data_IF_220542349681
#
_entry.id   IF_220542349681
#
_cell.length_a   1.000
_cell.length_b   1.000
_cell.length_c   1.000
_cell.angle_alpha   90.00
_cell.angle_beta   90.00
_cell.angle_gamma   90.00
#
_symmetry.space_group_name_H-M   'P 1'
#
loop_
_entity.id
_entity.type
_entity.pdbx_description
1 polymer ?
#
# COMPACT_ATOMS: atom_id res chain seq x y z
N UNK A 1 -3.83 6.27 -18.73
CA UNK A 1 -4.58 7.25 -19.77
C UNK A 1 -5.86 6.77 -20.31
N UNK A 2 -6.20 5.49 -20.74
CA UNK A 2 -7.35 5.36 -21.44
C UNK A 2 -9.04 5.68 -20.27
N UNK A 3 -8.90 5.79 -19.11
CA UNK A 3 -9.91 6.04 -18.19
C UNK A 3 -9.90 7.29 -17.59
N UNK A 4 -8.67 8.83 -18.34
CA UNK A 4 -9.25 9.74 -17.58
C UNK A 4 -8.80 10.76 -18.51
N UNK A 5 -9.67 11.19 -19.85
CA UNK A 5 -9.32 11.88 -21.35
C UNK A 5 -8.83 13.03 -21.00
N UNK A 6 -9.44 13.89 -20.34
CA UNK A 6 -9.61 15.07 -19.99
C UNK A 6 -9.47 16.08 -18.86
N UNK A 7 -9.25 15.43 -17.54
CA UNK A 7 -8.58 15.83 -16.80
C UNK A 7 -7.62 15.27 -15.78
N UNK A 8 -6.61 15.37 -17.08
CA UNK A 8 -4.93 14.90 -16.59
C UNK A 8 -4.95 16.13 -15.58
N UNK A 9 -5.04 15.51 -14.11
CA UNK A 9 -4.65 16.38 -13.35
C UNK A 9 -3.27 16.63 -13.36
N UNK A 10 -2.70 18.07 -12.94
CA UNK A 10 -1.13 18.08 -13.39
C UNK A 10 -0.80 17.25 -11.83
N UNK A 11 -1.37 16.70 -10.69
CA UNK A 11 -0.86 16.07 -9.80
C UNK A 11 -0.11 14.25 -10.40
N UNK A 12 -0.57 13.89 -11.51
CA UNK A 12 -0.30 12.27 -11.35
C UNK A 12 1.14 12.78 -12.39
N UNK A 13 1.43 13.65 -12.75
CA UNK A 13 2.64 14.18 -13.18
C UNK A 13 3.81 13.98 -11.94
N UNK A 14 3.44 14.55 -10.81
CA UNK A 14 4.35 14.63 -9.69
C UNK A 14 3.97 13.05 -9.23
N UNK A 15 3.63 12.32 -9.45
CA UNK A 15 3.87 11.09 -9.73
C UNK A 15 4.66 10.20 -9.44
N UNK A 16 5.16 10.37 -10.36
CA UNK A 16 6.56 10.32 -11.10
C UNK A 16 7.65 10.27 -10.31
N UNK A 17 7.95 11.65 -10.13
CA UNK A 17 9.22 11.72 -9.44
C UNK A 17 9.00 11.44 -7.92
N UNK A 18 7.39 11.18 -7.61
CA UNK A 18 7.43 10.66 -5.70
C UNK A 18 7.58 9.96 -6.07
N UNK A 19 7.29 8.86 -7.01
CA UNK A 19 7.62 7.15 -7.13
C UNK A 19 8.65 6.83 -6.99
N UNK A 20 9.79 7.68 -7.49
CA UNK A 20 11.31 7.65 -7.54
C UNK A 20 11.87 7.86 -6.34
N UNK A 21 11.39 9.02 -6.32
CA UNK A 21 11.96 9.43 -4.00
C UNK A 21 11.35 8.39 -3.68
N UNK A 22 10.48 7.80 -3.63
CA UNK A 22 9.69 6.75 -3.38
C UNK A 22 10.68 4.87 -2.96
N UNK A 23 11.10 4.69 -4.01
CA UNK A 23 12.01 3.68 -4.74
C UNK A 23 13.07 4.08 -3.97
N UNK A 24 13.88 4.92 -4.08
CA UNK A 24 15.08 5.35 -3.54
C UNK A 24 14.91 5.03 -1.93
N UNK A 25 13.74 5.76 -1.24
CA UNK A 25 13.80 5.39 0.41
C UNK A 25 13.55 3.76 0.59
N UNK A 26 12.97 3.45 -0.51
CA UNK A 26 12.32 2.11 -0.14
C UNK A 26 14.39 1.10 -0.39
N UNK A 27 15.01 1.55 -1.36
CA UNK A 27 16.35 0.57 -1.28
C UNK A 27 17.42 1.11 -0.32
N UNK A 28 17.26 2.39 -0.19
CA UNK A 28 17.92 3.33 1.56
C UNK A 28 17.16 2.41 2.28
N UNK A 29 16.56 1.53 2.73
CA UNK A 29 15.56 1.34 4.35
C UNK A 29 15.86 -0.34 3.86
N UNK A 30 16.10 -0.41 2.92
CA UNK A 30 16.56 -2.06 2.21
C UNK A 30 18.15 -2.28 3.13
N UNK A 31 19.12 -1.55 2.42
CA UNK A 31 20.27 -1.26 2.88
C UNK A 31 20.57 -1.20 4.14
N UNK A 32 19.69 -0.25 5.03
CA UNK A 32 19.92 0.18 6.75
C UNK A 32 18.91 -1.36 6.97
N UNK A 33 18.57 -1.95 6.83
CA UNK A 33 17.66 -3.13 7.74
C UNK A 33 18.55 -4.12 6.98
N UNK A 34 19.45 -4.37 6.55
CA UNK A 34 20.59 -5.87 5.54
C UNK A 34 20.87 -6.55 7.00
N UNK A 35 20.83 -5.85 8.19
CA UNK A 35 21.41 -6.71 9.49
C UNK A 35 20.39 -7.62 10.04
N UNK A 36 18.95 -6.77 9.70
CA UNK A 36 17.93 -8.13 10.07
C UNK A 36 17.97 -8.87 9.39
N UNK A 37 18.43 -10.27 9.47
CA UNK A 37 18.22 -11.41 8.71
C UNK A 37 17.56 -12.88 10.35
N UNK A 38 16.48 -12.71 9.98
CA UNK A 38 15.63 -13.46 11.31
C UNK A 38 16.06 -14.95 10.85
N UNK A 39 16.60 -15.36 11.56
CA UNK A 39 17.16 -16.97 11.50
C UNK A 39 15.80 -18.32 11.47
N UNK A 40 15.24 -17.79 12.66
CA UNK A 40 13.84 -18.57 13.42
C UNK A 40 12.63 -17.81 12.73
N UNK A 41 11.46 -19.05 12.27
CA UNK A 41 10.41 -18.78 11.75
C UNK A 41 9.70 -17.78 12.40
N UNK A 42 10.20 -18.17 14.04
CA UNK A 42 9.01 -16.86 14.68
C UNK A 42 9.55 -15.59 14.37
N UNK A 43 10.75 -15.19 14.57
CA UNK A 43 10.89 -13.99 14.38
C UNK A 43 10.90 -13.28 13.04
N UNK A 44 11.06 -14.58 11.78
CA UNK A 44 10.17 -14.11 10.40
C UNK A 44 8.85 -13.37 10.68
N UNK A 45 7.97 -13.96 11.21
CA UNK A 45 6.52 -13.74 11.12
C UNK A 45 6.37 -12.19 12.32
N UNK A 46 7.16 -12.14 13.00
CA UNK A 46 7.13 -11.06 14.32
C UNK A 46 7.75 -10.06 13.25
N UNK A 47 8.86 -9.65 12.52
CA UNK A 47 9.55 -8.96 11.79
C UNK A 47 8.31 -8.54 10.37
N UNK A 48 7.87 -9.44 10.46
CA UNK A 48 6.80 -9.24 9.14
C UNK A 48 5.39 -8.51 9.52
N UNK A 49 5.09 -8.78 10.95
CA UNK A 49 3.59 -7.95 11.36
C UNK A 49 3.96 -6.54 11.93
N UNK A 50 5.26 -6.62 12.10
CA UNK A 50 5.90 -4.78 12.84
C UNK A 50 5.71 -4.36 11.31
N UNK A 51 6.59 -5.21 10.17
CA UNK A 51 6.29 -4.38 8.78
C UNK A 51 4.91 -3.84 8.50
N UNK A 52 4.02 -4.75 8.63
CA UNK A 52 3.19 -4.85 8.12
C UNK A 52 2.04 -3.50 9.18
N UNK A 53 2.08 -3.48 10.31
CA UNK A 53 2.54 -2.23 10.76
C UNK A 53 2.62 -0.63 10.90
N UNK A 54 3.88 -0.72 10.23
CA UNK A 54 4.86 0.65 9.74
C UNK A 54 4.39 0.89 8.46
N UNK A 55 4.01 0.38 7.77
CA UNK A 55 3.34 0.15 6.45
C UNK A 55 1.45 0.58 6.37
N UNK A 56 1.12 -0.24 7.32
CA UNK A 56 -0.46 0.41 7.55
C UNK A 56 -0.37 1.53 7.91
N UNK A 57 0.22 2.03 8.91
CA UNK A 57 0.30 3.33 9.30
C UNK A 57 0.98 4.22 8.47
N UNK A 58 1.86 4.41 7.49
CA UNK A 58 2.29 5.21 6.51
C UNK A 58 1.22 5.49 5.36
N UNK A 59 1.09 4.59 4.86
CA UNK A 59 -0.61 4.32 3.93
C UNK A 59 -1.60 5.18 4.43
N UNK A 60 -2.16 4.90 5.96
CA UNK A 60 -2.81 5.62 6.34
C UNK A 60 -3.10 7.34 6.39
N UNK A 61 -1.42 7.78 6.74
CA UNK A 61 -1.11 8.96 6.85
C UNK A 61 -1.27 9.32 5.73
N UNK A 62 -0.61 8.56 3.89
CA UNK A 62 -0.37 9.27 2.95
C UNK A 62 -1.78 9.38 2.38
N UNK A 63 -3.00 8.49 2.74
CA UNK A 63 -4.61 9.16 2.39
C UNK A 63 -4.87 10.07 3.60
N UNK A 64 -4.95 10.16 4.81
CA UNK A 64 -5.28 11.60 5.45
C UNK A 64 -4.67 12.85 4.99
N UNK A 65 -3.45 12.85 4.68
CA UNK A 65 -2.66 13.81 4.12
C UNK A 65 -3.33 14.45 2.60
N UNK A 66 -3.79 13.71 2.07
CA UNK A 66 -4.19 13.61 0.37
C UNK A 66 -3.09 13.93 -0.04
N UNK A 67 -1.93 13.44 -0.04
CA UNK A 67 -1.17 13.40 -0.81
C UNK A 67 -0.87 13.01 -2.48
N UNK A 68 0.17 13.23 -3.06
CA UNK A 68 0.09 12.46 -4.28
C UNK A 68 0.59 10.85 -3.74
N UNK A 69 -0.51 10.28 -4.06
CA UNK A 69 -0.35 8.66 -3.53
C UNK A 69 0.09 7.66 -4.34
N UNK A 70 0.82 6.78 -4.11
CA UNK A 70 1.38 5.92 -5.04
C UNK A 70 0.19 4.72 -5.89
N UNK A 71 0.64 4.74 -7.45
CA UNK A 71 -0.40 4.24 -8.19
C UNK A 71 -1.42 3.34 -7.90
N UNK A 72 -1.02 2.07 -6.90
CA UNK A 72 -1.61 0.74 -6.12
C UNK A 72 -2.42 1.28 -5.44
N UNK A 73 -2.05 2.48 -4.44
CA UNK A 73 -2.73 3.26 -3.15
C UNK A 73 -4.25 4.13 -4.08
N UNK A 74 -3.82 4.89 -5.39
CA UNK A 74 -4.57 5.48 -5.55
C UNK A 74 -5.80 5.12 -6.10
N UNK A 75 -5.37 3.68 -7.14
CA UNK A 75 -6.09 3.07 -7.34
C UNK A 75 -7.46 2.54 -6.40
N UNK A 76 -6.74 1.75 -5.34
CA UNK A 76 -7.49 1.62 -4.29
C UNK A 76 -8.70 3.01 -3.75
N UNK A 77 -7.86 3.86 -3.49
CA UNK A 77 -8.64 5.13 -3.16
C UNK A 77 -9.77 5.41 -4.04
N UNK A 78 -9.55 5.30 -5.15
CA UNK A 78 -10.21 5.83 -6.42
C UNK A 78 -11.89 4.65 -6.05
N UNK A 79 -11.10 3.44 -5.96
CA UNK A 79 -12.49 2.07 -6.06
C UNK A 79 -12.72 2.65 -5.20
N UNK A 80 -12.46 3.10 -3.65
CA UNK A 80 -13.17 2.98 -2.53
C UNK A 80 -14.07 4.71 -2.14
N UNK A 81 -14.02 5.63 -3.06
CA UNK A 81 -14.66 6.41 -3.60
C UNK A 81 -15.65 6.40 -4.27
N UNK A 82 -15.83 5.34 -5.30
CA UNK A 82 -16.75 5.27 -6.05
C UNK A 82 -17.99 4.22 -5.35
N UNK A 83 -17.17 3.19 -4.52
CA UNK A 83 -18.22 2.06 -4.13
C UNK A 83 -18.41 2.55 -2.64
N UNK A 84 -18.06 4.26 -1.89
CA UNK A 84 -18.33 4.04 -0.79
C UNK A 84 -18.10 3.24 0.28
N UNK A 85 -16.81 2.47 0.05
CA UNK A 85 -16.75 1.92 1.05
C UNK A 85 -15.08 2.21 1.82
N UNK A 86 -14.94 2.00 2.57
CA UNK A 86 -13.84 2.08 3.72
C UNK A 86 -12.17 1.61 2.92
N UNK A 87 -11.55 2.56 2.86
CA UNK A 87 -10.05 2.82 1.89
C UNK A 87 -9.47 0.80 2.19
N UNK A 88 -9.62 1.06 3.84
CA UNK A 88 -8.89 -0.79 4.11
C UNK A 88 -9.25 -1.50 3.96
N UNK A 89 -10.74 -1.99 3.62
CA UNK A 89 -11.46 -2.79 3.10
C UNK A 89 -10.94 -2.89 1.52
N UNK A 90 -11.39 -1.74 0.79
CA UNK A 90 -10.63 -1.73 -0.50
C UNK A 90 -9.72 -2.33 -0.84
N UNK A 91 -8.58 -1.72 0.31
CA UNK A 91 -7.28 -2.21 0.27
C UNK A 91 -7.34 -3.97 0.27
N UNK A 92 -7.39 -4.61 1.13
CA UNK A 92 -7.59 -5.93 1.26
C UNK A 92 -8.34 -6.78 0.18
N UNK A 93 -9.51 -6.39 -0.40
CA UNK A 93 -9.79 -7.15 -2.02
C UNK A 93 -8.77 -6.87 -2.85
N UNK A 94 -8.12 -5.71 -3.05
CA UNK A 94 -7.40 -5.66 -3.74
C UNK A 94 -5.78 -6.02 -4.09
N UNK A 95 -5.18 -5.92 -2.85
CA UNK A 95 -4.12 -6.98 -2.62
C UNK A 95 -4.03 -8.31 -2.40
N UNK A 96 -5.74 -9.04 -1.77
CA UNK A 96 -5.61 -10.22 -2.05
C UNK A 96 -5.92 -10.80 -3.81
N UNK A 97 -6.28 -9.73 -4.45
CA UNK A 97 -6.37 -10.17 -6.08
C UNK A 97 -5.18 -10.72 -6.78
N UNK A 98 -3.83 -9.28 -6.23
CA UNK A 98 -2.63 -9.40 -6.26
C UNK A 98 -1.88 -10.59 -5.93
N UNK A 99 -2.01 -10.76 -5.24
CA UNK A 99 -1.12 -11.95 -4.39
C UNK A 99 -2.02 -13.45 -5.46
N UNK A 100 -3.62 -13.11 -5.40
CA UNK A 100 -4.20 -14.38 -6.70
C UNK A 100 -3.90 -14.31 -7.76
N UNK A 101 -3.29 -13.37 -8.44
CA UNK A 101 -2.83 -13.05 -9.43
C UNK A 101 -1.39 -13.72 -10.01
N UNK A 102 -0.75 -13.61 -8.82
CA UNK A 102 0.79 -13.83 -8.57
C UNK A 102 1.09 -15.43 -8.22
N UNK A 103 0.04 -16.48 -7.75
CA UNK A 103 -0.70 -17.24 -7.33
C UNK A 103 -0.77 -18.15 -9.16
N UNK A 104 -1.64 -17.82 -9.68
CA UNK A 104 -1.92 -18.09 -11.31
C UNK A 104 -0.96 -18.37 -12.11
N UNK A 105 0.00 -16.75 -11.91
CA UNK A 105 1.19 -16.75 -13.07
C UNK A 105 2.05 -17.72 -12.65
N UNK A 106 2.53 -17.80 -11.11
CA UNK A 106 3.26 -18.63 -11.02
C UNK A 106 3.07 -20.08 -11.06
N UNK A 107 1.94 -20.81 -11.16
CA UNK A 107 1.65 -22.22 -11.85
C UNK A 107 2.03 -22.12 -13.26
N UNK A 108 1.06 -20.77 -14.01
CA UNK A 108 1.35 -21.10 -15.36
C UNK A 108 2.34 -21.35 -15.59
N UNK A 109 3.43 -20.42 -15.29
CA UNK A 109 4.80 -20.18 -15.99
C UNK A 109 6.02 -21.25 -15.73
N UNK A 110 6.21 -21.55 -13.82
CA UNK A 110 6.78 -22.20 -13.23
C UNK A 110 6.74 -23.71 -12.65
N UNK A 111 5.24 -24.11 -12.78
CA UNK A 111 4.32 -25.20 -12.37
C UNK A 111 4.28 -25.03 -11.15
N UNK A 112 4.07 -24.74 -10.16
CA UNK A 112 4.18 -24.83 -8.88
C UNK A 112 4.00 -22.96 -8.30
N UNK A 113 3.82 -22.94 -6.95
CA UNK A 113 3.67 -21.68 -6.52
C UNK A 113 5.18 -21.52 -5.76
N UNK A 114 5.64 -20.53 -6.78
CA UNK A 114 7.46 -19.85 -6.02
C UNK A 114 6.90 -18.43 -5.76
N UNK A 115 7.56 -17.64 -4.93
CA UNK A 115 7.37 -16.35 -4.18
C UNK A 115 6.35 -16.18 -3.62
N UNK A 116 5.55 -16.64 -3.72
CA UNK A 116 4.12 -16.74 -2.39
C UNK A 116 4.30 -17.44 -1.49
N UNK A 117 4.41 -17.02 -0.28
CA UNK A 117 4.33 -17.82 0.80
C UNK A 117 2.91 -17.32 1.87
N UNK A 118 3.01 -18.07 3.27
CA UNK A 118 2.20 -17.38 4.38
C UNK A 118 2.21 -16.08 4.88
N UNK A 119 3.46 -15.84 3.90
CA UNK A 119 4.08 -14.14 5.04
C UNK A 119 3.37 -13.22 3.65
N UNK A 120 2.95 -13.64 2.81
CA UNK A 120 2.63 -13.07 1.31
C UNK A 120 1.05 -12.86 1.72
N UNK A 121 0.19 -13.73 2.42
CA UNK A 121 -1.33 -13.80 2.58
C UNK A 121 -1.44 -12.83 4.13
N UNK A 122 -0.34 -12.89 5.18
CA UNK A 122 -0.64 -12.62 6.34
C UNK A 122 -0.32 -10.77 5.55
N UNK A 123 0.45 -10.83 5.17
CA UNK A 123 1.02 -8.74 4.40
C UNK A 123 -0.54 -8.41 3.58
N UNK A 124 -1.56 -8.93 2.76
CA UNK A 124 -2.73 -8.82 2.19
C UNK A 124 -3.62 -8.73 2.75
N UNK A 125 -3.98 -9.55 4.27
CA UNK A 125 -4.95 -8.71 4.85
C UNK A 125 -4.45 -8.10 6.01
N UNK A 126 -3.30 -8.28 6.38
CA UNK A 126 -3.23 -7.13 7.46
C UNK A 126 -2.96 -5.76 7.26
N UNK A 127 -2.17 -5.56 6.26
CA UNK A 127 -1.48 -3.83 6.03
C UNK A 127 -3.30 -3.48 5.87
N UNK A 128 -3.92 -3.82 5.33
CA UNK A 128 -4.97 -3.25 4.84
C UNK A 128 -6.48 -3.09 6.44
N UNK A 129 -6.34 -4.12 7.41
CA UNK A 129 -6.47 -3.73 8.31
C UNK A 129 -6.19 -2.83 9.21
N UNK A 130 -4.70 -2.92 9.51
CA UNK A 130 -4.04 -1.68 10.11
C UNK A 130 -4.25 -0.58 9.59
N UNK A 131 -4.67 -0.57 8.38
CA UNK A 131 -4.64 1.04 7.14
C UNK A 131 -5.83 1.67 8.12
N UNK A 132 -6.87 0.61 7.99
CA UNK A 132 -8.05 1.11 8.07
C UNK A 132 -8.64 1.27 9.53
N UNK A 133 -7.50 0.76 10.69
CA UNK A 133 -7.71 1.24 11.93
C UNK A 133 -6.92 2.57 12.64
N UNK A 134 -5.79 3.03 11.68
CA UNK A 134 -5.38 3.88 11.67
C UNK A 134 -6.07 4.98 11.38
N UNK A 135 -6.89 5.18 10.09
CA UNK A 135 -7.39 6.13 9.43
C UNK A 135 -8.52 6.49 9.90
N UNK A 136 -9.10 5.55 10.88
CA UNK A 136 -10.46 5.47 12.14
C UNK A 136 -9.89 6.48 12.92
N UNK A 137 -8.43 5.80 13.88
CA UNK A 137 -7.74 6.79 14.87
C UNK A 137 -7.25 8.24 14.62
N UNK A 138 -6.99 8.63 13.56
CA UNK A 138 -6.13 9.87 12.81
C UNK A 138 -7.21 10.39 11.98
N UNK A 139 -8.39 10.19 12.10
CA UNK A 139 -9.66 11.13 11.34
C UNK A 139 -9.12 12.56 12.03
N UNK A 140 -9.31 12.04 13.39
CA UNK A 140 -9.07 13.90 13.84
C UNK A 140 -7.76 14.83 13.38
N UNK A 141 -7.20 14.27 12.64
CA UNK A 141 -6.13 14.94 12.08
C UNK A 141 -6.72 15.66 10.97
N UNK A 142 -7.39 14.90 10.16
CA UNK A 142 -8.08 15.61 8.42
C UNK A 142 -8.74 16.84 9.58
N UNK A 143 -9.32 16.62 10.09
CA UNK A 143 -9.59 18.26 10.78
C UNK A 143 -8.35 19.43 10.83
N UNK A 144 -7.43 19.30 10.87
CA UNK A 144 -6.46 19.93 11.15
C UNK A 144 -5.69 20.69 9.87
N UNK A 145 -5.83 19.74 8.72
CA UNK A 145 -5.17 19.91 7.58
C UNK A 145 -6.36 21.04 6.93
N UNK A 146 -5.74 21.76 6.17
CA UNK A 146 -5.91 22.87 5.35
C UNK A 146 -7.04 22.11 4.39
N UNK A 147 -7.87 22.57 3.58
CA UNK A 147 -8.49 21.64 2.62
C UNK A 147 -7.70 22.11 1.09
N UNK A 148 -7.59 21.18 0.12
CA UNK A 148 -6.53 21.02 -0.91
C UNK A 148 -7.00 21.70 -1.94
N UNK A 149 -8.27 22.96 -1.83
CA UNK A 149 -8.59 23.97 -2.69
C UNK A 149 -8.23 25.34 -2.93
N UNK A 150 -6.94 25.21 -2.30
CA UNK A 150 -6.01 26.68 -2.29
C UNK A 150 -4.29 26.40 -2.76
N UNK A 151 -4.74 25.66 -3.48
CA UNK A 151 -3.33 25.57 -4.12
C UNK A 151 -3.60 24.66 -5.41
#
# INVERSE_FOLDING_TARGET
MLLLKKDFQKKQWLQLPISVLFGFFIDISMLMLSWVVPEFYLWKIITLVLGCIILGLGVSLEVIANVVMLSGEAFVHAISQKKKKEFGWVKIGFDCTLMTLACITSLLLSGGVTGVREGTIIAALLVGIVARYFNHKLTFLQKRLPDPVHL
#
